data_IF_007940354538
#
_entry.id   IF_007940354538
#
_cell.length_a   1.000
_cell.length_b   1.000
_cell.length_c   1.000
_cell.angle_alpha   90.00
_cell.angle_beta   90.00
_cell.angle_gamma   90.00
#
_symmetry.space_group_name_H-M   'P 1'
#
loop_
_entity.id
_entity.type
_entity.pdbx_description
1 polymer ?
#
# COMPACT_ATOMS: atom_id res chain seq x y z
N UNK A 1 19.38 -6.81 12.94
CA UNK A 1 18.06 -6.55 12.20
C UNK A 1 17.76 -4.75 12.14
N UNK A 2 17.65 -4.47 11.42
CA UNK A 2 17.55 -2.68 11.32
C UNK A 2 15.79 -2.55 12.35
N UNK A 3 15.39 -1.75 13.19
CA UNK A 3 14.86 -1.14 13.88
C UNK A 3 13.40 -0.92 12.90
N UNK A 4 13.25 -0.56 11.96
CA UNK A 4 11.67 -0.51 11.26
C UNK A 4 11.31 -1.98 10.77
N UNK A 5 12.38 -2.94 10.48
CA UNK A 5 12.08 -4.22 10.17
C UNK A 5 11.77 -4.65 11.85
N UNK A 6 12.19 -4.51 13.34
CA UNK A 6 11.86 -5.28 13.89
C UNK A 6 10.35 -4.16 14.45
N UNK A 7 10.15 -3.09 14.45
CA UNK A 7 9.31 -2.38 15.02
C UNK A 7 7.81 -2.00 14.62
N UNK A 8 7.77 -2.30 12.91
CA UNK A 8 6.88 -2.33 12.27
C UNK A 8 5.48 -3.12 12.55
N UNK A 9 4.62 -2.46 12.74
CA UNK A 9 2.95 -2.88 12.90
C UNK A 9 2.38 -2.21 12.17
N UNK A 10 1.05 -3.01 11.98
CA UNK A 10 -0.32 -2.59 11.26
C UNK A 10 -1.22 -1.96 11.73
N UNK A 11 -1.53 -1.05 12.62
CA UNK A 11 -2.57 -0.43 13.22
C UNK A 11 -4.20 -0.57 12.03
N UNK A 12 -5.00 -0.77 13.03
CA UNK A 12 -6.14 -0.35 12.65
C UNK A 12 -7.24 0.58 13.06
N UNK A 13 -6.58 1.75 13.41
CA UNK A 13 -7.36 3.93 13.17
C UNK A 13 -5.95 4.12 13.49
N UNK A 14 -6.46 5.45 12.33
CA UNK A 14 -5.65 6.49 12.45
C UNK A 14 -6.03 7.68 12.70
N UNK A 15 -5.05 8.56 13.32
CA UNK A 15 -5.69 9.81 13.73
C UNK A 15 -6.08 10.65 12.63
N UNK A 16 -6.75 11.52 12.51
CA UNK A 16 -7.32 12.58 11.28
C UNK A 16 -6.26 13.83 12.26
N UNK A 17 -4.83 13.18 11.49
CA UNK A 17 -3.68 14.21 11.34
C UNK A 17 -3.21 13.77 9.77
N UNK A 18 -2.64 15.55 9.56
CA UNK A 18 -2.30 15.66 7.82
C UNK A 18 -0.94 15.17 8.52
N UNK A 19 -0.68 14.26 7.64
CA UNK A 19 0.99 13.73 6.91
C UNK A 19 1.65 14.56 6.32
N UNK A 20 2.89 14.86 6.48
CA UNK A 20 3.41 15.82 5.87
C UNK A 20 3.90 15.60 4.37
N UNK A 21 3.92 15.97 3.49
CA UNK A 21 4.49 15.92 2.09
C UNK A 21 5.93 15.20 2.05
N UNK A 22 6.63 15.81 2.18
CA UNK A 22 8.13 15.13 2.39
C UNK A 22 8.03 13.89 2.85
N UNK A 23 7.62 13.71 3.78
CA UNK A 23 7.55 12.18 4.47
C UNK A 23 6.07 11.06 3.27
N UNK A 24 5.56 11.69 2.87
CA UNK A 24 5.09 10.99 2.05
C UNK A 24 6.11 10.45 0.11
N UNK A 25 6.77 11.57 0.37
CA UNK A 25 7.56 11.49 -1.04
C UNK A 25 8.66 10.03 -0.54
N UNK A 26 9.86 10.67 0.54
CA UNK A 26 9.94 9.25 0.83
C UNK A 26 9.58 8.07 0.86
N UNK A 27 8.40 7.85 1.50
CA UNK A 27 7.81 6.69 1.51
C UNK A 27 8.09 6.36 -0.12
N UNK A 28 7.50 7.08 -0.96
CA UNK A 28 6.91 6.81 -1.84
C UNK A 28 8.37 6.16 -2.94
N UNK A 29 9.28 7.13 -2.75
CA UNK A 29 10.60 7.55 -3.00
C UNK A 29 11.02 5.79 -2.93
N UNK A 30 11.42 5.11 -1.71
CA UNK A 30 11.28 3.58 -0.87
C UNK A 30 10.73 2.75 -1.86
N UNK A 31 9.89 3.05 -1.97
CA UNK A 31 8.88 1.89 -3.32
C UNK A 31 9.59 1.59 -4.10
N UNK A 32 9.67 2.46 -4.69
CA UNK A 32 10.40 3.14 -6.47
C UNK A 32 11.51 2.58 -6.23
N UNK A 33 12.31 2.42 -5.50
CA UNK A 33 13.98 1.83 -5.35
C UNK A 33 14.11 0.53 -4.98
N UNK A 34 12.67 -0.17 -4.89
CA UNK A 34 12.56 -1.81 -4.75
C UNK A 34 13.19 -2.18 -6.11
N UNK A 35 13.81 -3.46 -5.85
CA UNK A 35 14.16 -4.52 -7.01
C UNK A 35 12.78 -5.30 -7.84
N UNK A 36 13.46 -5.03 -9.43
CA UNK A 36 12.24 -5.24 -10.00
C UNK A 36 13.13 -6.35 -11.05
N UNK A 37 12.24 -7.53 -11.72
CA UNK A 37 12.78 -8.34 -12.79
C UNK A 37 13.28 -7.79 -13.88
N UNK A 38 14.50 -8.11 -13.83
CA UNK A 38 15.14 -7.40 -15.09
C UNK A 38 15.09 -5.71 -15.13
N UNK A 39 15.64 -5.32 -13.46
CA UNK A 39 15.44 -3.73 -13.29
C UNK A 39 14.69 -3.09 -14.55
N UNK A 40 13.84 -3.21 -14.80
CA UNK A 40 12.65 -3.08 -15.58
C UNK A 40 12.07 -1.63 -15.21
N UNK A 41 11.43 -1.66 -13.80
CA UNK A 41 11.30 -0.58 -13.00
C UNK A 41 9.22 -0.15 -14.33
N UNK A 42 8.74 -1.15 -13.68
CA UNK A 42 7.50 -0.59 -14.49
C UNK A 42 6.47 -0.73 -13.30
N UNK A 43 6.61 -1.04 -12.20
CA UNK A 43 5.52 -0.35 -10.72
C UNK A 43 5.82 1.15 -10.59
N UNK A 44 4.37 1.42 -11.10
CA UNK A 44 4.09 2.67 -10.08
C UNK A 44 3.00 2.94 -9.09
N UNK A 45 3.27 4.21 -8.35
CA UNK A 45 2.57 4.59 -6.89
C UNK A 45 1.46 5.85 -7.51
N UNK A 46 -0.02 5.34 -7.48
CA UNK A 46 -1.12 6.66 -7.09
C UNK A 46 -1.17 7.08 -5.87
N UNK A 47 -1.06 8.15 -5.89
CA UNK A 47 -1.19 8.65 -4.43
C UNK A 47 -1.95 9.70 -4.22
N UNK A 48 -2.85 8.70 -3.15
CA UNK A 48 -4.49 9.38 -3.12
C UNK A 48 -4.80 10.31 -1.85
N UNK A 49 -4.86 11.78 -1.50
CA UNK A 49 -4.57 12.38 -0.55
C UNK A 49 -6.23 13.01 -0.74
N UNK A 50 -7.09 12.92 -1.81
CA UNK A 50 -8.37 13.81 -1.83
C UNK A 50 -9.48 13.07 -1.28
N UNK A 51 -9.76 13.62 -0.43
CA UNK A 51 -10.89 13.21 0.48
C UNK A 51 -11.94 12.00 -0.07
N UNK A 52 -12.58 12.65 -1.10
CA UNK A 52 -13.62 12.69 -1.88
C UNK A 52 -12.77 10.93 -2.88
N UNK A 53 -11.86 10.93 -3.54
CA UNK A 53 -11.58 9.80 -4.12
C UNK A 53 -11.29 8.94 -3.19
N UNK A 54 -10.47 9.07 -2.48
CA UNK A 54 -9.99 8.18 -0.97
C UNK A 54 -11.55 7.65 -0.89
N UNK A 55 -12.13 7.92 -0.32
CA UNK A 55 -13.93 7.63 0.24
C UNK A 55 -14.52 6.79 -0.92
N UNK A 56 -14.23 7.43 -1.86
CA UNK A 56 -14.72 6.35 -3.02
C UNK A 56 -14.38 4.88 -3.25
N UNK A 57 -12.79 5.05 -3.25
CA UNK A 57 -11.83 3.95 -3.01
C UNK A 57 -12.27 3.24 -2.15
N UNK A 58 -11.59 3.62 -1.10
CA UNK A 58 -12.93 2.91 0.17
C UNK A 58 -13.65 1.78 -0.12
N UNK A 59 -14.70 2.66 -0.16
CA UNK A 59 -16.07 2.14 -0.49
C UNK A 59 -16.11 0.67 -1.36
N UNK A 60 -15.44 1.05 -2.73
CA UNK A 60 -15.73 -0.23 -3.83
C UNK A 60 -14.52 -1.06 -2.97
N UNK A 61 -13.48 -0.84 -1.93
CA UNK A 61 -12.86 -2.05 -1.72
C UNK A 61 -13.39 -2.87 -0.75
N UNK A 62 -14.53 -1.72 0.00
CA UNK A 62 -15.44 -2.82 1.29
C UNK A 62 -16.35 -3.67 -0.02
N UNK A 63 -17.29 -2.89 -0.93
CA UNK A 63 -17.99 -3.67 -1.69
C UNK A 63 -17.16 -5.08 -2.01
N UNK A 64 -16.11 -4.78 -2.76
CA UNK A 64 -15.30 -5.92 -3.26
C UNK A 64 -14.86 -7.32 -2.06
N UNK A 65 -14.68 -6.66 -1.49
CA UNK A 65 -14.63 -7.53 -0.06
C UNK A 65 -15.78 -8.13 0.48
N UNK A 66 -17.76 -7.53 -0.17
CA UNK A 66 -18.18 -7.88 1.10
C UNK A 66 -18.81 -7.39 2.47
N UNK A 67 -17.74 -6.22 2.44
CA UNK A 67 -18.37 -5.89 3.88
C UNK A 67 -19.60 -4.96 4.03
N UNK A 68 -19.98 -4.84 5.48
CA UNK A 68 -21.33 -4.29 5.57
C UNK A 68 -20.89 -2.66 5.31
N UNK A 69 -22.17 -1.71 5.08
CA UNK A 69 -21.95 -0.99 4.82
C UNK A 69 -21.55 0.25 6.27
N UNK A 70 -20.73 1.36 5.40
CA UNK A 70 -20.45 2.63 6.50
C UNK A 70 -18.77 1.78 6.98
N UNK A 71 -18.48 0.60 6.20
CA UNK A 71 -16.74 0.20 7.33
C UNK A 71 -16.34 0.87 6.43
N UNK A 72 -14.82 1.34 6.86
CA UNK A 72 -14.05 1.77 6.28
C UNK A 72 -12.77 1.27 6.30
N UNK A 73 -12.45 0.32 4.90
CA UNK A 73 -11.09 -1.40 5.37
C UNK A 73 -9.64 0.19 5.41
N UNK A 74 -10.06 1.61 4.76
CA UNK A 74 -8.40 2.33 5.20
C UNK A 74 -8.50 2.87 6.45
N UNK A 75 -9.05 2.07 7.39
CA UNK A 75 -8.75 2.39 8.81
C UNK A 75 -9.08 4.17 9.27
N UNK A 76 -9.47 4.84 8.51
CA UNK A 76 -9.45 6.56 8.90
C UNK A 76 -8.07 7.13 8.23
N UNK A 77 -7.34 6.42 8.07
CA UNK A 77 -5.64 6.70 6.82
C UNK A 77 -6.59 7.60 6.22
N UNK A 78 -5.53 9.10 6.20
CA UNK A 78 -6.12 10.39 5.14
C UNK A 78 -5.32 10.09 3.58
N UNK A 79 -4.06 9.35 3.57
CA UNK A 79 -3.31 8.63 2.50
C UNK A 79 -3.75 7.42 2.33
N UNK A 80 -3.45 7.44 1.01
CA UNK A 80 -3.68 5.70 0.14
C UNK A 80 -2.69 6.06 -0.62
N UNK A 81 -1.70 5.00 -0.79
CA UNK A 81 -0.95 4.94 -1.82
C UNK A 81 -1.05 3.74 -2.31
N UNK A 82 -2.12 3.33 -3.72
CA UNK A 82 -2.44 2.44 -4.67
C UNK A 82 -1.23 2.25 -5.80
N UNK A 83 -0.62 0.91 -5.35
CA UNK A 83 0.88 0.50 -6.22
C UNK A 83 -0.06 -0.43 -7.42
N UNK A 84 0.42 0.27 -8.71
CA UNK A 84 0.09 -0.47 -9.54
C UNK A 84 0.92 -1.24 -10.49
N UNK A 85 1.14 -1.47 -11.70
CA UNK A 85 2.30 -2.12 -12.40
C UNK A 85 1.74 -2.14 -13.86
N UNK A 86 2.67 -2.25 -14.88
CA UNK A 86 2.30 -2.66 -16.20
C UNK A 86 2.55 -3.88 -16.25
N UNK A 87 1.03 -4.43 -16.79
CA UNK A 87 0.82 -6.08 -17.36
C UNK A 87 2.21 -7.02 -17.65
N UNK A 88 2.72 -8.10 -16.89
CA UNK A 88 3.64 -8.78 -16.65
C UNK A 88 3.28 -9.66 -15.65
N UNK A 89 3.92 -10.95 -15.92
CA UNK A 89 4.10 -12.12 -15.04
C UNK A 89 4.50 -11.75 -13.50
N UNK A 90 5.71 -10.86 -13.64
CA UNK A 90 5.78 -10.14 -12.35
C UNK A 90 5.69 -9.32 -11.70
N UNK A 91 4.04 -8.50 -11.96
CA UNK A 91 3.57 -7.77 -11.30
C UNK A 91 2.75 -7.32 -10.09
N UNK A 92 2.53 -8.66 -9.91
CA UNK A 92 2.40 -8.37 -7.96
C UNK A 92 3.71 -8.87 -7.03
N UNK A 93 4.70 -9.49 -7.82
CA UNK A 93 6.16 -9.77 -7.18
C UNK A 93 6.73 -8.27 -6.85
N UNK A 94 7.32 -8.08 -8.03
CA UNK A 94 7.84 -6.38 -8.02
C UNK A 94 6.67 -5.49 -7.00
N UNK A 95 5.41 -5.21 -7.00
CA UNK A 95 4.72 -5.18 -6.33
C UNK A 95 4.62 -5.02 -5.26
N UNK A 96 4.84 -6.36 -4.34
CA UNK A 96 4.88 -6.71 -3.27
C UNK A 96 6.03 -6.05 -2.63
N UNK A 97 7.36 -5.95 -3.62
CA UNK A 97 8.60 -5.41 -2.93
C UNK A 97 8.48 -4.17 -2.86
N UNK A 98 7.91 -3.65 -3.83
CA UNK A 98 7.50 -1.69 -3.37
C UNK A 98 6.76 -1.46 -2.54
N UNK A 99 5.71 -2.52 -2.35
CA UNK A 99 4.61 -2.16 -0.78
C UNK A 99 5.61 -2.55 0.69
N UNK A 100 6.89 -3.79 0.59
CA UNK A 100 7.34 -3.76 1.68
C UNK A 100 8.60 -2.66 2.20
N UNK A 101 8.88 -2.37 1.28
CA UNK A 101 9.85 -0.74 1.00
C UNK A 101 9.40 0.11 2.10
N UNK A 102 7.57 0.69 1.17
CA UNK A 102 6.95 1.87 1.68
C UNK A 102 6.34 1.17 2.98
N UNK A 103 6.19 0.35 3.52
CA UNK A 103 6.33 0.05 5.10
C UNK A 103 7.32 -0.09 6.10
N UNK A 104 8.33 -0.30 5.55
CA UNK A 104 9.75 0.13 6.02
C UNK A 104 9.89 1.60 6.15
N UNK A 105 10.00 2.11 5.59
CA UNK A 105 10.17 3.29 5.32
C UNK A 105 8.87 4.27 6.19
N UNK A 106 8.00 4.10 6.17
CA UNK A 106 7.03 4.56 7.13
C UNK A 106 7.53 4.60 8.39
N UNK A 107 7.61 3.41 8.77
CA UNK A 107 8.62 3.04 10.21
C UNK A 107 9.00 4.07 10.42
N UNK A 108 10.04 4.57 9.19
CA UNK A 108 11.66 4.89 9.53
C UNK A 108 11.22 6.53 9.65
N UNK A 109 10.37 7.16 8.92
CA UNK A 109 9.65 8.36 8.88
C UNK A 109 9.04 8.84 10.08
N UNK A 110 8.47 7.58 11.38
CA UNK A 110 7.34 8.16 12.26
C UNK A 110 6.14 7.75 12.01
N UNK A 111 5.89 7.61 11.18
CA UNK A 111 4.40 6.94 10.29
C UNK A 111 4.16 5.46 10.91
N UNK A 112 2.51 5.28 10.53
CA UNK A 112 2.36 4.00 10.47
C UNK A 112 1.46 3.80 9.47
N UNK A 113 2.00 3.05 9.02
CA UNK A 113 1.47 2.09 7.75
C UNK A 113 0.62 0.77 7.72
N UNK A 114 0.28 0.61 6.90
CA UNK A 114 -0.94 -0.63 6.57
C UNK A 114 -0.82 -1.36 5.41
N UNK A 115 -0.91 -2.56 5.23
CA UNK A 115 -0.96 -3.02 3.69
C UNK A 115 -2.30 -3.48 3.46
N UNK A 116 -3.15 -2.97 2.73
CA UNK A 116 -4.90 -3.24 2.24
C UNK A 116 -4.77 -4.18 1.28
N UNK A 117 -5.12 -4.95 0.75
CA UNK A 117 -6.01 -6.10 -0.40
C UNK A 117 -6.77 -5.35 -1.22
N UNK A 118 -6.51 -5.78 -2.32
CA UNK A 118 -8.09 -5.95 -3.69
C UNK A 118 -7.57 -5.13 -4.69
N UNK A 119 -5.84 -3.99 -4.79
CA UNK A 119 -5.52 -2.90 -5.35
C UNK A 119 -6.26 -3.66 -6.59
N UNK A 120 -5.87 -4.93 -7.17
CA UNK A 120 -5.96 -5.57 -8.18
C UNK A 120 -7.40 -5.87 -9.00
N UNK A 121 -8.51 -6.15 -7.97
CA UNK A 121 -9.41 -6.52 -8.00
C UNK A 121 -10.13 -5.00 -8.68
N UNK A 122 -10.01 -4.33 -8.03
CA UNK A 122 -10.73 -2.65 -8.46
C UNK A 122 -10.46 -2.30 -9.39
N UNK A 123 -8.82 -2.33 -9.76
CA UNK A 123 -8.44 -2.03 -10.88
C UNK A 123 -8.81 -2.69 -12.32
N UNK A 124 -9.74 -3.68 -12.31
CA UNK A 124 -10.17 -4.48 -13.22
C UNK A 124 -11.85 -3.93 -13.33
N UNK A 125 -12.13 -2.78 -11.86
CA UNK A 125 -13.93 -2.06 -12.32
C UNK A 125 -13.47 -1.27 -13.18
N UNK A 126 -14.73 -0.31 -13.69
CA UNK A 126 -14.55 0.79 -14.17
C UNK A 126 -14.26 2.10 -13.68
N UNK A 127 -14.43 1.85 -12.16
CA UNK A 127 -14.32 2.75 -11.17
C UNK A 127 -12.74 3.07 -10.75
N UNK A 128 -12.10 1.67 -10.55
CA UNK A 128 -11.16 1.49 -10.11
C UNK A 128 -9.94 2.09 -11.60
N UNK A 129 -10.47 1.79 -13.12
CA UNK A 129 -9.78 2.22 -14.30
C UNK A 129 -9.84 3.72 -14.42
N UNK A 130 -10.68 4.71 -13.67
CA UNK A 130 -11.65 5.88 -13.76
C UNK A 130 -9.92 6.45 -12.82
N UNK A 131 -9.23 6.00 -11.97
CA UNK A 131 -8.43 6.06 -10.83
C UNK A 131 -7.39 6.72 -11.88
N UNK A 132 -6.58 5.48 -12.50
CA UNK A 132 -5.88 5.38 -13.69
C UNK A 132 -6.03 7.09 -14.78
N UNK A 133 -6.84 6.97 -15.27
CA UNK A 133 -7.28 7.70 -16.55
C UNK A 133 -7.56 9.41 -15.53
N UNK A 134 -7.54 9.41 -14.29
CA UNK A 134 -7.74 11.12 -13.62
C UNK A 134 -5.96 11.33 -13.62
N UNK A 135 -5.34 10.19 -13.76
CA UNK A 135 -3.39 10.76 -13.48
C UNK A 135 -2.52 10.75 -14.95
N UNK A 136 -4.18 10.58 -16.12
CA UNK A 136 -3.70 10.18 -17.22
C UNK A 136 -2.64 9.18 -17.92
N UNK A 137 -2.97 7.98 -17.47
CA UNK A 137 -2.59 6.51 -17.79
C UNK A 137 -3.35 5.50 -18.06
N UNK A 138 -3.10 5.31 -19.14
CA UNK A 138 -3.88 3.87 -20.12
C UNK A 138 -4.20 2.70 -19.06
N UNK A 139 -5.73 2.67 -18.74
CA UNK A 139 -5.85 1.51 -18.08
C UNK A 139 -5.35 0.19 -18.49
N UNK A 140 -5.42 -0.17 -19.51
CA UNK A 140 -5.31 -1.53 -20.22
C UNK A 140 -3.96 -1.74 -20.55
N UNK A 141 -2.98 -0.82 -19.51
CA UNK A 141 -1.30 -1.14 -19.49
C UNK A 141 -0.94 -1.30 -18.14
N UNK A 142 -1.99 -1.19 -17.35
CA UNK A 142 -1.71 -1.48 -15.86
C UNK A 142 -2.69 -2.61 -15.32
N UNK A 143 -2.17 -3.15 -13.89
CA UNK A 143 -2.67 -4.00 -13.12
C UNK A 143 -2.76 -3.09 -12.16
N UNK A 144 -2.97 -3.41 -11.35
CA UNK A 144 -3.75 -2.87 -9.71
C UNK A 144 -2.75 -4.33 -8.54
N UNK A 145 -2.01 -3.83 -7.98
CA UNK A 145 -1.51 -5.04 -6.65
C UNK A 145 -1.90 -4.87 -5.97
N UNK A 146 -1.54 -3.38 -4.61
CA UNK A 146 -2.50 -3.23 -3.91
C UNK A 146 -1.68 -1.93 -3.46
N UNK A 147 -2.91 -1.63 -2.09
CA UNK A 147 -2.80 -0.55 -1.47
C UNK A 147 -1.42 -0.09 -0.15
N UNK A 148 -0.86 0.81 0.53
CA UNK A 148 -0.36 1.07 1.51
C UNK A 148 -0.86 2.64 1.98
N UNK A 149 -1.52 2.14 3.25
CA UNK A 149 -2.28 3.04 3.94
C UNK A 149 -1.31 4.03 4.55
N UNK A 150 -1.07 5.16 4.96
CA UNK A 150 -0.66 5.99 5.37
C UNK A 150 -0.96 6.94 6.33
N UNK A 151 -0.48 7.11 7.77
CA UNK A 151 -0.99 8.18 8.95
C UNK A 151 -0.45 7.80 10.23
N UNK A 152 -0.70 8.33 10.92
CA UNK A 152 -0.44 8.50 12.42
C UNK A 152 -1.72 7.90 13.21
N UNK A 153 -1.05 7.14 14.33
CA UNK A 153 -1.72 6.55 15.20
C UNK A 153 -1.40 5.86 16.37
N UNK A 154 -2.42 5.54 17.41
CA UNK A 154 -2.37 6.21 18.97
C UNK A 154 -2.02 4.68 19.35
N UNK A 155 -2.38 3.60 18.55
CA UNK A 155 -2.62 2.46 18.78
C UNK A 155 -1.18 1.71 19.44
N UNK A 156 -1.18 1.03 20.87
CA UNK A 156 -0.07 0.29 20.70
C UNK A 156 0.85 -0.52 20.30
N UNK A 157 1.47 -0.88 19.74
CA UNK A 157 2.68 -1.50 18.91
C UNK A 157 2.07 -3.27 19.28
N UNK A 158 1.81 -3.79 18.19
CA UNK A 158 1.65 -5.35 17.96
C UNK A 158 2.65 -6.21 17.65
N UNK A 159 4.14 -6.07 18.16
CA UNK A 159 4.96 -6.38 17.82
C UNK A 159 4.99 -8.11 17.41
N UNK A 160 5.07 -8.59 16.54
CA UNK A 160 5.22 -10.38 15.93
C UNK A 160 6.29 -11.41 16.68
N UNK A 161 5.70 -12.01 17.34
CA UNK A 161 6.64 -13.54 17.38
C UNK A 161 7.06 -14.38 15.91
N UNK A 162 8.38 -14.30 15.93
CA UNK A 162 8.86 -15.31 15.04
C UNK A 162 8.66 -16.51 14.84
N UNK A 163 7.52 -17.22 14.52
CA UNK A 163 6.95 -18.51 15.10
C UNK A 163 7.97 -19.65 14.14
N UNK A 164 8.43 -20.76 15.68
CA UNK A 164 9.87 -21.42 15.04
C UNK A 164 9.27 -22.11 13.85
N UNK A 165 10.29 -23.26 13.39
CA UNK A 165 10.76 -24.54 12.47
C UNK A 165 10.31 -24.11 11.15
N UNK A 166 10.54 -22.47 11.01
CA UNK A 166 10.70 -21.97 9.10
C UNK A 166 11.99 -21.85 8.69
N UNK A 167 12.88 -22.34 8.96
CA UNK A 167 14.11 -22.53 8.55
C UNK A 167 14.34 -23.74 8.33
N UNK A 168 14.97 -24.00 7.15
CA UNK A 168 15.89 -25.35 7.20
C UNK A 168 17.17 -25.48 6.08
N UNK A 169 17.81 -26.33 6.97
CA UNK A 169 19.35 -26.00 5.78
C UNK A 169 19.72 -27.34 5.40
N UNK A 170 19.85 -27.37 4.37
CA UNK A 170 20.71 -28.45 3.73
C UNK A 170 22.19 -27.82 3.50
N UNK A 171 23.08 -28.97 4.14
CA UNK A 171 24.51 -28.97 4.35
C UNK A 171 25.75 -29.91 3.92
#
# INVERSE_FOLDING_TARGET
MLDCIKNRYSPRSYLNKEVEQAKIDEVISAGLRAPSGRDLQQGIVICITNKEVRNNLAKLNASIAGMPEGVDPFYGARVVLLVAHKVSPLSDLNGAAMIENMLLEAQNQGLHARWINRGKKELETSEGKNILKMVGLNPDEYVGVDHVILGYSNEEPSIKEVKPNRVFYIK
#
